data_IF_801834582494
#
_entry.id   IF_801834582494
#
_cell.length_a   1.000
_cell.length_b   1.000
_cell.length_c   1.000
_cell.angle_alpha   90.00
_cell.angle_beta   90.00
_cell.angle_gamma   90.00
#
_symmetry.space_group_name_H-M   'P 1'
#
loop_
_entity.id
_entity.type
_entity.pdbx_description
1 polymer ?
#
# COMPACT_ATOMS: atom_id res chain seq x y z
N UNK A 1 -6.01 27.35 0.26
CA UNK A 1 -5.46 25.96 0.35
C UNK A 1 -3.88 26.10 1.30
N UNK A 2 -3.77 25.49 2.42
CA UNK A 2 -2.58 25.16 3.24
C UNK A 2 -1.95 24.31 3.04
N UNK A 3 -0.64 25.11 2.76
CA UNK A 3 0.55 24.30 2.10
C UNK A 3 1.01 23.06 2.15
N UNK A 4 0.60 22.79 3.53
CA UNK A 4 0.55 21.18 4.23
C UNK A 4 -0.08 20.41 3.40
N UNK A 5 -1.10 20.60 3.37
CA UNK A 5 -2.32 19.61 2.56
C UNK A 5 -1.88 19.81 1.37
N UNK A 6 -1.44 20.63 0.73
CA UNK A 6 -1.20 20.30 -1.15
C UNK A 6 -0.06 19.06 -0.98
N UNK A 7 1.24 19.59 0.15
CA UNK A 7 2.45 18.59 -0.39
C UNK A 7 1.88 17.19 0.37
N UNK A 8 1.08 17.38 1.01
CA UNK A 8 0.32 16.09 1.56
C UNK A 8 -0.44 15.19 0.76
N UNK A 9 -1.29 15.82 -0.23
CA UNK A 9 -2.41 15.62 -1.36
C UNK A 9 -0.97 15.06 -2.25
N UNK A 10 -0.33 15.81 -2.95
CA UNK A 10 0.64 15.50 -3.75
C UNK A 10 1.41 14.32 -3.85
N UNK A 11 2.35 14.04 -2.62
CA UNK A 11 2.78 12.65 -1.65
C UNK A 11 2.28 11.71 -2.13
N UNK A 12 0.52 11.70 -1.62
CA UNK A 12 -0.49 10.93 -1.93
C UNK A 12 -0.93 10.32 -3.29
N UNK A 13 -0.49 10.92 -4.33
CA UNK A 13 -0.54 10.85 -5.11
C UNK A 13 0.71 10.08 -6.30
N UNK A 14 2.03 10.85 -5.39
CA UNK A 14 3.43 10.81 -6.16
C UNK A 14 3.33 8.35 -5.96
N UNK A 15 3.11 8.59 -4.47
CA UNK A 15 3.27 7.62 -4.12
C UNK A 15 3.25 6.23 -4.40
N UNK A 16 2.17 5.97 -4.83
CA UNK A 16 1.09 4.48 -5.99
C UNK A 16 2.06 5.05 -7.33
N UNK A 17 2.27 6.27 -7.81
CA UNK A 17 2.89 6.27 -9.16
C UNK A 17 4.53 5.73 -8.91
N UNK A 18 5.15 6.43 -7.97
CA UNK A 18 6.08 5.74 -7.71
C UNK A 18 6.81 4.70 -7.24
N UNK A 19 5.69 3.85 -6.95
CA UNK A 19 5.69 2.33 -6.18
C UNK A 19 5.47 1.22 -7.31
N UNK A 20 4.54 1.62 -7.69
CA UNK A 20 3.73 0.54 -8.80
C UNK A 20 4.35 1.30 -10.05
N UNK A 21 4.47 2.08 -10.32
CA UNK A 21 5.34 2.11 -11.53
C UNK A 21 6.78 2.05 -11.60
N UNK A 22 7.80 1.82 -10.47
CA UNK A 22 9.24 1.61 -10.28
C UNK A 22 9.21 -0.28 -10.42
N UNK A 23 8.29 -0.85 -9.55
CA UNK A 23 7.98 -2.57 -9.69
C UNK A 23 7.86 -2.81 -10.71
N UNK A 24 6.66 -2.18 -11.53
CA UNK A 24 6.90 -2.64 -12.67
C UNK A 24 8.12 -2.33 -13.58
N UNK A 25 8.92 -1.48 -13.39
CA UNK A 25 10.23 -1.83 -13.93
C UNK A 25 10.99 -2.42 -13.37
N UNK A 26 11.09 -2.77 -12.59
CA UNK A 26 11.74 -3.92 -12.02
C UNK A 26 11.26 -5.39 -12.08
N UNK A 27 10.19 -5.48 -12.67
CA UNK A 27 9.28 -6.77 -13.26
C UNK A 27 9.79 -7.03 -14.98
N UNK A 28 10.39 -5.92 -15.58
CA UNK A 28 10.61 -5.89 -17.01
C UNK A 28 12.00 -5.96 -17.15
N UNK A 29 12.85 -5.03 -16.77
CA UNK A 29 14.33 -5.49 -16.13
C UNK A 29 14.93 -6.92 -15.45
N UNK A 30 14.28 -7.26 -15.02
CA UNK A 30 15.15 -8.55 -14.13
C UNK A 30 14.71 -9.80 -15.08
N UNK A 31 15.77 -10.63 -15.76
CA UNK A 31 15.60 -12.16 -16.46
C UNK A 31 15.37 -12.95 -15.70
N UNK A 32 15.69 -12.65 -14.66
CA UNK A 32 14.72 -14.20 -13.45
C UNK A 32 13.34 -13.90 -12.85
N UNK A 33 12.90 -12.87 -13.47
CA UNK A 33 11.25 -12.77 -12.99
C UNK A 33 10.48 -13.13 -13.90
N UNK A 34 9.34 -13.95 -12.65
CA UNK A 34 8.00 -14.62 -13.12
C UNK A 34 6.82 -14.61 -12.69
N UNK A 35 5.72 -13.71 -13.37
CA UNK A 35 4.53 -13.93 -12.74
C UNK A 35 3.97 -15.18 -12.20
N UNK A 36 4.59 -16.27 -12.90
CA UNK A 36 3.80 -17.67 -12.51
C UNK A 36 4.65 -18.24 -11.13
N UNK A 37 5.29 -17.56 -10.92
CA UNK A 37 6.44 -18.26 -9.65
C UNK A 37 6.71 -17.28 -8.36
N UNK A 38 6.96 -16.31 -8.98
CA UNK A 38 7.44 -14.88 -8.15
C UNK A 38 6.49 -14.17 -7.02
N UNK A 39 7.14 -13.78 -6.13
CA UNK A 39 6.48 -12.48 -5.53
C UNK A 39 6.64 -11.46 -5.89
N UNK A 40 6.97 -10.33 -5.71
CA UNK A 40 7.55 -8.67 -5.72
C UNK A 40 8.46 -8.58 -5.09
N UNK A 41 8.69 -9.04 -4.28
CA UNK A 41 9.85 -8.74 -3.33
C UNK A 41 10.84 -9.83 -3.67
N UNK A 42 10.74 -10.91 -4.40
CA UNK A 42 11.59 -11.41 -5.36
C UNK A 42 12.89 -10.85 -5.72
N UNK A 43 12.22 -9.79 -6.42
CA UNK A 43 12.82 -8.50 -7.39
C UNK A 43 14.16 -8.07 -6.51
N UNK A 44 13.66 -8.00 -5.07
CA UNK A 44 14.43 -6.93 -4.19
C UNK A 44 16.10 -7.88 -4.02
N UNK A 45 16.25 -9.06 -4.52
CA UNK A 45 17.30 -9.94 -4.15
C UNK A 45 17.76 -10.90 -5.92
N UNK A 46 17.59 -9.78 -6.53
CA UNK A 46 17.27 -10.67 -8.20
C UNK A 46 18.83 -10.04 -8.79
N UNK A 47 18.74 -9.39 -9.74
CA UNK A 47 20.23 -8.66 -10.19
C UNK A 47 20.34 -7.88 -9.43
N UNK A 48 21.35 -7.33 -9.07
CA UNK A 48 21.88 -5.85 -8.82
C UNK A 48 20.86 -4.56 -9.16
N UNK A 49 20.34 -4.58 -10.24
CA UNK A 49 20.25 -3.18 -11.15
C UNK A 49 18.45 -3.22 -10.61
N UNK A 50 17.87 -4.95 -10.65
CA UNK A 50 16.84 -4.85 -10.53
C UNK A 50 16.28 -4.62 -9.10
N UNK A 51 17.13 -4.94 -8.06
CA UNK A 51 17.35 -5.08 -6.64
C UNK A 51 17.23 -3.92 -6.24
N UNK A 52 18.33 -2.57 -6.54
CA UNK A 52 18.30 -1.05 -6.48
C UNK A 52 16.71 -0.78 -7.37
N UNK A 53 16.02 -1.08 -8.07
CA UNK A 53 14.86 -0.43 -8.38
C UNK A 53 14.02 -0.66 -7.47
N UNK A 54 13.75 -2.07 -6.85
CA UNK A 54 12.87 -2.62 -6.51
C UNK A 54 12.94 -1.73 -4.97
N UNK A 55 13.56 -2.40 -4.97
CA UNK A 55 14.43 -1.71 -3.01
C UNK A 55 14.03 0.08 -2.77
N UNK A 56 14.35 0.61 -3.49
CA UNK A 56 14.18 1.93 -3.73
C UNK A 56 12.49 2.34 -3.92
N UNK A 57 12.10 1.38 -4.83
CA UNK A 57 10.54 2.10 -5.08
C UNK A 57 9.41 1.74 -3.74
N UNK A 58 9.80 0.87 -3.34
CA UNK A 58 8.98 0.63 -2.03
C UNK A 58 9.42 1.30 -0.65
N UNK A 59 10.30 2.12 -0.81
CA UNK A 59 11.14 2.77 0.38
C UNK A 59 10.75 4.24 -0.04
N UNK A 60 10.82 4.46 -1.25
CA UNK A 60 10.11 5.90 -1.39
C UNK A 60 8.50 6.00 -1.69
N UNK A 61 7.88 4.84 -1.96
CA UNK A 61 6.38 5.15 -2.05
C UNK A 61 6.08 4.87 -0.02
N UNK A 62 6.84 4.29 0.64
CA UNK A 62 6.25 4.13 1.80
C UNK A 62 6.92 5.77 2.82
N UNK A 63 8.06 6.01 2.38
CA UNK A 63 7.89 7.42 2.82
C UNK A 63 7.01 8.89 2.27
N UNK A 64 6.86 8.76 1.24
CA UNK A 64 5.51 9.35 0.02
C UNK A 64 4.15 9.10 1.14
N UNK A 65 3.67 8.13 1.27
CA UNK A 65 2.42 7.50 1.70
C UNK A 65 2.61 8.53 3.43
N UNK A 66 3.84 8.25 4.08
CA UNK A 66 3.54 8.81 5.68
C UNK A 66 3.91 10.30 5.40
N UNK A 67 4.23 11.35 4.42
CA UNK A 67 4.22 12.28 4.37
C UNK A 67 2.51 12.80 3.86
N UNK A 68 1.95 11.87 3.29
CA UNK A 68 0.33 12.05 2.91
C UNK A 68 -0.38 11.96 4.31
N UNK A 69 -0.26 10.47 4.88
CA UNK A 69 -0.88 10.46 6.01
C UNK A 69 -0.61 11.95 7.40
N UNK A 70 0.60 11.95 7.24
CA UNK A 70 0.25 13.76 7.89
C UNK A 70 -0.49 14.45 7.67
N UNK A 71 -0.82 14.79 6.26
CA UNK A 71 -2.00 15.79 5.59
C UNK A 71 -3.52 15.05 5.98
N UNK A 72 -3.96 13.73 6.25
CA UNK A 72 -4.89 12.93 6.20
C UNK A 72 -4.98 12.86 8.35
N UNK A 73 -4.50 13.17 8.89
CA UNK A 73 -3.85 12.99 10.33
C UNK A 73 -5.25 14.13 11.27
N UNK A 74 -5.47 14.66 10.15
CA UNK A 74 -6.48 16.03 10.24
C UNK A 74 -7.90 15.58 10.40
N UNK A 75 -8.15 14.59 9.40
CA UNK A 75 -9.33 14.10 9.16
C UNK A 75 -9.71 12.59 9.81
N UNK A 76 -8.88 11.62 10.57
CA UNK A 76 -8.95 10.85 11.07
C UNK A 76 -9.27 11.45 12.53
N UNK A 77 -10.46 11.31 12.51
CA UNK A 77 -10.78 12.33 14.23
C UNK A 77 -10.41 12.12 15.60
N UNK A 78 -10.81 12.44 16.43
CA UNK A 78 -9.82 11.93 18.31
C UNK A 78 -10.68 10.63 18.63
N UNK A 79 -11.27 9.82 17.75
CA UNK A 79 -12.10 8.69 18.32
C UNK A 79 -11.05 7.34 18.22
N UNK A 80 -11.42 6.75 19.30
CA UNK A 80 -10.19 5.94 19.28
C UNK A 80 -10.27 4.56 17.84
N UNK A 81 -11.07 4.34 17.15
CA UNK A 81 -11.12 3.73 16.05
C UNK A 81 -9.97 4.79 14.66
N UNK A 82 -10.24 5.75 14.82
CA UNK A 82 -9.72 6.80 14.06
C UNK A 82 -8.32 6.84 14.11
N UNK A 83 -7.72 6.46 15.59
CA UNK A 83 -6.37 6.80 16.41
C UNK A 83 -5.75 5.41 15.69
N UNK A 84 -6.57 3.82 15.96
CA UNK A 84 -6.37 2.91 16.11
C UNK A 84 -5.62 2.93 14.21
N UNK A 85 -6.76 3.57 13.42
CA UNK A 85 -6.82 3.26 12.24
C UNK A 85 -5.41 3.80 11.42
N UNK A 86 -5.27 5.06 11.79
CA UNK A 86 -3.70 5.69 11.51
C UNK A 86 -2.88 5.05 11.81
N UNK A 87 -3.12 4.50 12.81
CA UNK A 87 -1.76 4.21 13.70
C UNK A 87 -1.46 2.86 13.10
N UNK A 88 -2.48 1.66 12.46
CA UNK A 88 -2.33 0.86 11.57
C UNK A 88 -1.48 1.77 10.14
N UNK A 89 -1.96 2.01 9.54
CA UNK A 89 -1.58 2.97 8.16
C UNK A 89 -0.15 3.36 8.42
N UNK A 90 -0.19 4.12 9.44
CA UNK A 90 1.49 4.22 10.01
C UNK A 90 2.71 3.45 9.70
N UNK A 91 2.08 2.24 10.67
CA UNK A 91 2.91 0.93 11.06
C UNK A 91 3.06 0.37 9.46
N UNK A 92 1.82 -0.04 8.73
CA UNK A 92 2.06 -0.24 7.43
C UNK A 92 3.00 0.35 6.37
N UNK A 93 2.62 1.83 6.38
CA UNK A 93 3.81 2.48 5.55
C UNK A 93 5.38 2.34 5.78
N UNK A 94 5.28 1.86 7.22
CA UNK A 94 7.12 1.86 7.58
C UNK A 94 7.49 0.39 7.25
N UNK A 95 6.16 -0.23 7.32
CA UNK A 95 6.62 -2.11 7.30
C UNK A 95 6.74 -2.16 5.73
N UNK A 96 6.01 -1.34 4.40
CA UNK A 96 6.40 -1.02 3.05
C UNK A 96 7.70 -0.47 2.80
N UNK A 97 8.15 0.81 3.53
CA UNK A 97 9.46 0.78 3.43
C UNK A 97 10.22 -0.36 4.02
N UNK A 98 10.27 -0.82 5.69
CA UNK A 98 11.27 -2.20 5.88
C UNK A 98 11.20 -3.37 4.91
N UNK A 99 10.33 -3.48 4.00
CA UNK A 99 10.22 -4.48 2.76
C UNK A 99 11.72 -3.95 1.92
N UNK A 100 11.73 -3.08 1.57
CA UNK A 100 13.03 -2.68 0.97
C UNK A 100 14.33 -2.49 1.64
N UNK A 101 14.45 -2.55 3.31
CA UNK A 101 15.87 -2.61 3.40
C UNK A 101 15.90 -4.04 4.24
N UNK A 102 14.97 -4.96 4.65
CA UNK A 102 14.95 -6.45 5.42
C UNK A 102 14.29 -7.15 4.08
N UNK A 103 15.04 -7.11 3.03
CA UNK A 103 15.01 -7.80 1.39
C UNK A 103 14.90 -9.15 2.14
N UNK A 104 14.46 -10.47 0.79
CA UNK A 104 14.28 -11.68 1.14
C UNK A 104 15.52 -12.44 1.83
N UNK A 105 16.81 -12.36 1.85
CA UNK A 105 17.69 -12.45 2.48
C UNK A 105 17.51 -12.62 3.71
N UNK A 106 16.84 -11.33 4.85
CA UNK A 106 16.62 -11.45 5.60
C UNK A 106 15.43 -12.76 6.34
N UNK A 107 14.41 -13.54 5.76
CA UNK A 107 13.96 -14.70 5.68
C UNK A 107 13.08 -14.19 6.85
N UNK A 108 12.59 -14.56 8.00
CA UNK A 108 11.57 -14.39 8.79
C UNK A 108 11.12 -12.74 8.76
N UNK A 109 12.30 -12.29 9.00
CA UNK A 109 12.06 -10.83 9.53
C UNK A 109 11.21 -10.06 8.03
N UNK A 110 12.09 -10.47 6.67
CA UNK A 110 11.29 -10.13 6.05
C UNK A 110 9.71 -10.28 5.75
N UNK A 111 9.30 -11.73 6.20
CA UNK A 111 8.13 -11.96 5.94
C UNK A 111 7.02 -11.30 6.93
N UNK A 112 7.92 -11.10 8.08
CA UNK A 112 6.72 -9.85 9.10
C UNK A 112 6.82 -8.24 8.66
N UNK A 113 7.51 -8.19 8.07
CA UNK A 113 7.45 -6.45 7.66
C UNK A 113 6.65 -6.70 6.15
N UNK A 114 6.84 -7.79 5.17
CA UNK A 114 6.00 -8.11 4.43
C UNK A 114 4.25 -8.40 4.51
N UNK A 115 4.14 -9.32 5.71
CA UNK A 115 2.78 -9.27 6.58
C UNK A 115 2.38 -7.88 6.88
N UNK A 116 3.13 -7.44 7.66
CA UNK A 116 2.85 -6.00 8.13
C UNK A 116 2.16 -4.80 7.01
N UNK A 117 2.92 -4.81 6.06
CA UNK A 117 1.93 -3.79 4.68
C UNK A 117 0.69 -4.56 4.41
N UNK A 118 1.12 -5.45 4.25
CA UNK A 118 -0.39 -6.45 3.62
C UNK A 118 -1.98 -6.53 4.32
N UNK A 119 -1.08 -6.65 6.14
CA UNK A 119 -2.41 -6.75 6.85
C UNK A 119 -2.78 -5.25 7.21
N UNK A 120 -1.99 -4.42 7.57
CA UNK A 120 -2.16 -3.16 8.15
C UNK A 120 -2.65 -2.16 7.69
N UNK A 121 -2.58 -1.65 6.12
CA UNK A 121 -2.93 -0.82 5.42
C UNK A 121 -4.83 -1.16 5.46
N UNK A 122 -4.83 -2.50 4.73
CA UNK A 122 -5.96 -2.79 4.90
C UNK A 122 -7.29 -2.29 6.01
N UNK A 123 -6.44 -2.83 7.12
CA UNK A 123 -7.31 -3.09 8.61
C UNK A 123 -7.14 -1.43 9.06
N UNK A 124 -5.98 -1.03 8.56
CA UNK A 124 -6.02 0.98 8.64
C UNK A 124 -7.57 1.08 7.85
N UNK A 125 -7.73 1.03 6.71
CA UNK A 125 -8.74 1.67 5.95
C UNK A 125 -9.97 1.02 6.53
N UNK A 126 -9.92 0.02 7.28
CA UNK A 126 -11.74 -0.53 7.96
C UNK A 126 -11.72 0.52 9.27
N UNK A 127 -10.61 0.62 10.22
CA UNK A 127 -11.05 1.52 11.29
C UNK A 127 -11.15 2.66 10.49
N UNK A 128 -10.79 3.38 9.79
CA UNK A 128 -10.96 4.62 9.41
C UNK A 128 -12.70 4.66 8.96
N UNK A 129 -12.75 3.83 8.13
CA UNK A 129 -14.17 4.06 7.96
C UNK A 129 -14.86 3.54 8.80
N UNK A 130 -14.83 3.07 10.15
CA UNK A 130 -15.82 2.99 11.15
C UNK A 130 -15.65 3.76 12.21
N UNK A 131 -14.39 4.99 11.86
CA UNK A 131 -14.51 5.90 12.65
C UNK A 131 -15.59 6.87 12.50
N UNK A 132 -16.43 7.53 13.48
CA UNK A 132 -17.74 8.25 13.86
C UNK A 132 -17.10 9.15 13.53
N UNK A 133 -15.93 9.80 14.10
CA UNK A 133 -15.58 11.17 14.13
C UNK A 133 -15.39 12.25 12.58
N UNK A 134 -16.06 13.41 12.97
CA UNK A 134 -16.94 14.38 12.06
C UNK A 134 -15.77 14.71 10.97
N UNK A 135 -14.05 14.51 10.98
CA UNK A 135 -12.77 14.54 10.55
C UNK A 135 -12.79 13.98 8.84
N UNK A 136 -13.62 12.51 9.02
CA UNK A 136 -13.64 12.02 7.50
C UNK A 136 -14.65 12.73 6.33
N UNK A 137 -14.25 13.56 5.41
CA UNK A 137 -15.03 13.89 4.44
C UNK A 137 -16.05 13.15 3.97
N UNK A 138 -17.36 13.07 4.46
CA UNK A 138 -18.59 12.67 4.45
C UNK A 138 -18.62 10.54 4.57
N UNK A 139 -19.99 10.65 3.85
CA UNK A 139 -20.38 9.25 3.80
C UNK A 139 -19.61 8.23 2.65
N UNK A 140 -19.56 9.13 1.55
CA UNK A 140 -18.90 8.55 1.04
C UNK A 140 -17.34 8.15 0.97
N UNK A 141 -16.64 8.57 1.88
CA UNK A 141 -15.18 7.84 2.38
C UNK A 141 -15.38 6.83 3.12
N UNK A 142 -15.95 7.39 4.00
CA UNK A 142 -16.24 5.75 4.88
C UNK A 142 -16.83 4.61 4.02
N UNK A 143 -17.60 4.77 3.11
CA UNK A 143 -18.43 3.82 2.30
C UNK A 143 -17.13 3.22 1.38
N UNK A 144 -15.70 4.20 0.98
CA UNK A 144 -15.20 3.87 0.02
C UNK A 144 -13.82 2.66 0.92
N UNK A 145 -13.53 3.53 2.43
CA UNK A 145 -13.00 2.47 3.09
C UNK A 145 -13.33 1.49 3.70
N UNK A 146 -14.39 1.31 4.00
CA UNK A 146 -15.19 0.12 4.26
C UNK A 146 -15.17 -1.14 3.59
N UNK A 147 -15.33 -0.54 2.26
CA UNK A 147 -15.28 -1.27 0.89
C UNK A 147 -13.66 -1.95 0.60
N UNK A 148 -13.01 -1.07 0.13
CA UNK A 148 -11.42 -1.00 0.05
C UNK A 148 -10.71 -1.96 0.94
N UNK A 149 -10.51 -1.76 2.33
CA UNK A 149 -10.39 -2.29 3.17
C UNK A 149 -9.96 -4.20 2.75
N UNK A 150 -11.36 -4.41 3.14
CA UNK A 150 -11.88 -6.03 2.94
C UNK A 150 -11.54 -6.37 1.53
N UNK A 151 -11.90 -5.86 0.68
CA UNK A 151 -11.45 -6.01 -0.82
C UNK A 151 -9.91 -6.13 -0.86
N UNK A 152 -8.98 -5.62 -0.47
CA UNK A 152 -7.37 -5.76 -0.46
C UNK A 152 -7.25 -6.90 0.31
N UNK A 153 -7.80 -7.25 1.09
CA UNK A 153 -7.84 -8.73 2.11
C UNK A 153 -8.53 -9.53 1.12
N UNK A 154 -9.03 -9.59 0.78
CA UNK A 154 -9.98 -10.69 -0.13
C UNK A 154 -9.04 -10.80 -1.48
N UNK A 155 -8.13 -9.79 -2.10
CA UNK A 155 -7.22 -9.86 -3.28
C UNK A 155 -6.33 -10.84 -3.06
N UNK A 156 -5.87 -10.55 -1.80
CA UNK A 156 -4.79 -11.05 -1.69
C UNK A 156 -4.87 -12.89 -1.38
N UNK A 157 -5.74 -13.02 -0.49
CA UNK A 157 -6.07 -14.35 -0.02
C UNK A 157 -6.73 -15.06 -1.46
N UNK A 158 -7.45 -14.85 -1.97
CA UNK A 158 -8.50 -15.15 -3.23
C UNK A 158 -8.03 -15.44 -4.50
N UNK A 159 -7.55 -14.77 -4.58
CA UNK A 159 -6.27 -14.87 -6.16
C UNK A 159 -5.82 -15.79 -6.43
N UNK A 160 -4.82 -16.43 -5.97
CA UNK A 160 -4.17 -17.51 -5.99
C UNK A 160 -5.01 -18.85 -5.89
N UNK A 161 -6.01 -18.91 -4.81
CA UNK A 161 -7.21 -20.13 -5.24
C UNK A 161 -8.19 -19.80 -6.17
N UNK A 162 -8.42 -18.85 -6.55
CA UNK A 162 -9.46 -18.66 -7.49
C UNK A 162 -8.72 -19.07 -9.13
N UNK A 163 -7.13 -18.41 -8.86
CA UNK A 163 -6.53 -18.81 -10.24
C UNK A 163 -5.99 -19.99 -11.05
N UNK A 164 -5.84 -20.99 -9.69
CA UNK A 164 -5.58 -22.51 -9.72
C UNK A 164 -7.04 -23.00 -10.25
N UNK A 165 -8.12 -22.77 -9.35
CA UNK A 165 -9.17 -23.24 -9.87
C UNK A 165 -9.43 -23.17 -11.10
N UNK A 166 -9.11 -22.23 -11.60
CA UNK A 166 -9.15 -21.90 -12.95
C UNK A 166 -8.10 -22.64 -14.64
N UNK A 167 -7.28 -23.39 -13.88
CA UNK A 167 -5.70 -24.10 -14.31
C UNK A 167 -4.39 -22.63 -14.79
N UNK A 168 -5.17 -21.70 -14.02
CA UNK A 168 -4.12 -20.33 -14.51
C UNK A 168 -2.95 -20.74 -13.76
N UNK A 169 -1.62 -20.66 -13.97
CA UNK A 169 -0.63 -20.31 -12.76
C UNK A 169 -0.31 -19.56 -12.47
N UNK A 170 -0.32 -18.81 -11.60
CA UNK A 170 0.21 -17.57 -10.82
C UNK A 170 0.93 -17.84 -9.84
N UNK A 171 1.79 -16.74 -9.52
CA UNK A 171 3.14 -16.77 -8.06
C UNK A 171 2.55 -15.35 -7.28
N UNK A 172 3.37 -14.87 -6.31
CA UNK A 172 2.40 -14.40 -5.28
C UNK A 172 2.54 -12.65 -5.97
N UNK A 173 3.16 -12.30 -6.60
CA UNK A 173 3.20 -11.31 -7.17
C UNK A 173 2.04 -10.76 -7.97
N UNK A 174 1.15 -11.47 -8.77
CA UNK A 174 -0.24 -11.38 -8.79
C UNK A 174 -1.44 -11.02 -8.06
N UNK A 175 -1.61 -11.37 -6.71
CA UNK A 175 -2.44 -11.06 -5.78
C UNK A 175 -1.76 -9.85 -5.10
N UNK A 176 -0.42 -9.44 -4.62
CA UNK A 176 0.90 -8.41 -4.28
C UNK A 176 0.11 -7.41 -5.24
N UNK A 177 0.32 -7.00 -6.91
CA UNK A 177 0.15 -6.32 -7.17
C UNK A 177 -1.33 -5.85 -6.96
N UNK A 178 -2.28 -6.46 -7.48
CA UNK A 178 -3.87 -6.16 -7.50
C UNK A 178 -4.46 -5.63 -6.02
N UNK A 179 -3.72 -6.33 -4.78
CA UNK A 179 -3.76 -5.44 -3.28
C UNK A 179 -3.58 -3.91 -3.69
N UNK A 180 -2.04 -3.93 -3.95
CA UNK A 180 -1.77 -2.90 -4.08
C UNK A 180 -1.87 -1.33 -4.99
N UNK A 181 -2.70 -2.07 -6.36
CA UNK A 181 -3.75 -1.28 -6.83
C UNK A 181 -4.90 -1.09 -6.29
N UNK A 182 -5.38 -1.86 -5.52
CA UNK A 182 -7.03 -1.98 -4.56
C UNK A 182 -6.09 -0.44 -3.14
N UNK A 183 -5.29 -0.99 -3.01
CA UNK A 183 -4.88 0.54 -1.61
C UNK A 183 -4.77 1.45 -1.97
N UNK A 184 -3.78 1.55 -3.28
CA UNK A 184 -3.54 3.19 -4.07
C UNK A 184 -4.71 3.77 -4.79
N UNK A 185 -5.87 2.87 -4.70
CA UNK A 185 -6.96 3.52 -5.59
C UNK A 185 -7.65 4.50 -4.11
N UNK A 186 -7.51 3.97 -3.20
CA UNK A 186 -8.14 4.59 -2.07
C UNK A 186 -7.51 5.86 -1.60
N UNK A 187 -6.00 5.62 -1.63
CA UNK A 187 -4.94 6.71 -1.57
C UNK A 187 -4.99 7.98 -2.68
N UNK A 188 -5.00 7.32 -3.99
CA UNK A 188 -5.45 8.93 -4.57
C UNK A 188 -6.44 9.41 -4.54
N UNK A 189 -7.59 8.51 -3.97
CA UNK A 189 -9.31 9.39 -4.20
C UNK A 189 -9.11 10.42 -2.70
N UNK A 190 -8.63 9.50 -1.82
CA UNK A 190 -8.13 10.98 -0.46
C UNK A 190 -7.28 11.76 -1.02
N UNK A 191 -6.13 11.40 -1.32
CA UNK A 191 -5.01 12.89 -1.81
C UNK A 191 -6.10 13.68 -2.75
N UNK A 192 -6.58 13.49 -3.83
CA UNK A 192 -7.55 14.30 -4.20
C UNK A 192 -8.16 15.33 -3.39
N UNK A 193 -9.10 14.64 -2.13
CA UNK A 193 -10.01 15.40 -1.56
C UNK A 193 -9.33 16.09 -1.14
N UNK A 194 -8.15 15.80 -0.57
CA UNK A 194 -7.31 16.43 0.32
C UNK A 194 -6.67 18.12 -0.39
N UNK A 195 -6.60 17.70 -1.43
CA UNK A 195 -6.07 18.83 -1.96
C UNK A 195 -7.32 19.67 -2.54
N UNK A 196 -8.41 19.46 -2.76
CA UNK A 196 -9.62 19.99 -3.17
C UNK A 196 -10.14 20.57 -1.66
N UNK A 197 -9.91 20.29 -0.53
CA UNK A 197 -10.50 20.44 0.90
C UNK A 197 -9.72 21.92 1.36
N UNK A 198 -8.37 22.06 0.33
CA UNK A 198 -7.59 22.89 1.26
C UNK A 198 -8.10 24.65 0.52
#
# INVERSE_FOLDING_TARGET
MSRRRLIAGLSGIASPIMGIGLVLAATTTSNKFSWERNALSDLGVAEPETALIFNSSVIIAGALFLVFLAGVSDWTGNDNRGRAGLACLVSGGVSLMLVGVFTEHYGLIHTVVSAGYFILLPAGFILVGLSESPGLPGRSLRVLSLFLGPLAIIALLATLPLLGYLGVKAGFAVPELLESLILSSWIVIVAVRLIKSG
#
